data_IF_587360054099
#
_entry.id   IF_587360054099
#
_cell.length_a   1.000
_cell.length_b   1.000
_cell.length_c   1.000
_cell.angle_alpha   90.00
_cell.angle_beta   90.00
_cell.angle_gamma   90.00
#
_symmetry.space_group_name_H-M   'P 1'
#
loop_
_entity.id
_entity.type
_entity.pdbx_description
1 polymer ?
#
# COMPACT_ATOMS: atom_id res chain seq x y z
N UNK A 1 10.57 10.63 19.11
CA UNK A 1 9.96 10.26 18.03
C UNK A 1 8.60 11.21 17.63
N UNK A 2 8.61 12.00 16.64
CA UNK A 2 7.46 12.81 16.33
C UNK A 2 8.65 13.65 14.85
N UNK A 3 8.47 13.09 13.93
CA UNK A 3 9.40 14.24 12.70
C UNK A 3 8.27 13.73 11.84
N UNK A 4 7.26 14.91 12.12
CA UNK A 4 6.34 14.90 10.62
C UNK A 4 5.40 16.38 10.95
N UNK A 5 6.23 17.16 11.46
CA UNK A 5 5.38 18.49 11.96
C UNK A 5 5.41 20.18 11.22
N UNK A 6 6.29 19.99 10.50
CA UNK A 6 7.19 21.42 9.75
C UNK A 6 6.26 21.70 8.11
N UNK A 7 5.66 20.48 7.92
CA UNK A 7 4.86 20.84 6.37
C UNK A 7 3.83 20.18 6.57
N UNK A 8 2.97 19.68 7.35
CA UNK A 8 1.91 18.59 6.85
C UNK A 8 0.73 19.29 8.11
N UNK A 9 -0.56 19.68 8.01
CA UNK A 9 -1.55 20.19 8.94
C UNK A 9 -2.01 18.73 9.26
N UNK A 10 -2.48 17.68 8.63
CA UNK A 10 -2.98 16.41 9.54
C UNK A 10 -2.58 15.12 8.51
N UNK A 11 -1.95 14.15 9.26
CA UNK A 11 -1.69 12.50 8.97
C UNK A 11 -3.07 11.54 9.32
N UNK A 12 -3.69 10.83 8.42
CA UNK A 12 -4.53 9.83 8.10
C UNK A 12 -4.25 8.55 7.44
N UNK A 13 -4.79 7.29 8.06
CA UNK A 13 -4.31 5.98 7.66
C UNK A 13 -5.73 5.70 6.69
N UNK A 14 -5.62 5.01 5.31
CA UNK A 14 -6.32 4.47 4.46
C UNK A 14 -6.19 3.33 4.65
N UNK A 15 -7.03 2.38 3.96
CA UNK A 15 -6.63 0.87 4.16
C UNK A 15 -8.48 0.68 3.08
N UNK A 16 -7.54 -0.31 2.07
CA UNK A 16 -8.68 -0.97 1.09
C UNK A 16 -9.56 -2.39 2.07
N UNK A 17 -9.11 -3.49 2.59
CA UNK A 17 -9.47 -3.95 3.92
C UNK A 17 -8.94 -4.27 5.29
N UNK A 18 -9.60 -4.07 6.28
CA UNK A 18 -9.75 -4.01 7.22
C UNK A 18 -10.31 -5.42 7.85
N UNK A 19 -9.38 -5.83 9.32
CA UNK A 19 -9.57 -7.28 9.28
C UNK A 19 -10.05 -6.79 11.21
N UNK A 20 -11.00 -7.55 11.27
CA UNK A 20 -11.63 -7.73 12.49
C UNK A 20 -10.13 -8.13 14.23
N UNK A 21 -8.89 -8.37 13.78
CA UNK A 21 -7.71 -8.18 14.53
C UNK A 21 -6.80 -7.59 13.84
N UNK A 22 -7.28 -6.58 13.40
CA UNK A 22 -5.99 -5.29 13.95
C UNK A 22 -6.30 -4.47 14.75
N UNK A 23 -5.00 -3.94 15.18
CA UNK A 23 -4.43 -3.34 16.42
C UNK A 23 -4.68 -1.67 16.27
N UNK A 24 -4.79 -1.70 15.30
CA UNK A 24 -4.85 -0.10 14.65
C UNK A 24 -6.00 0.17 13.63
N UNK A 25 -7.04 0.57 14.17
CA UNK A 25 -8.44 1.11 13.61
C UNK A 25 -7.68 2.94 12.74
N UNK A 26 -8.04 2.56 11.09
CA UNK A 26 -7.61 3.31 10.42
C UNK A 26 -9.01 4.67 10.07
N UNK A 27 -8.83 5.90 9.64
CA UNK A 27 -10.18 7.09 9.15
C UNK A 27 -10.68 6.52 8.20
N UNK A 28 -10.37 5.70 7.33
CA UNK A 28 -10.58 5.70 5.83
C UNK A 28 -10.80 3.99 5.76
N UNK A 29 -11.50 3.44 5.31
CA UNK A 29 -11.91 1.72 5.26
C UNK A 29 -13.16 1.60 4.41
N UNK A 30 -12.47 0.83 3.32
CA UNK A 30 -13.92 0.38 2.28
C UNK A 30 -14.45 -0.76 2.40
N UNK A 31 -13.97 -1.50 3.37
CA UNK A 31 -14.48 -2.68 3.48
C UNK A 31 -13.80 -3.52 4.56
N UNK A 32 -14.63 -4.07 5.83
CA UNK A 32 -14.18 -4.86 6.52
C UNK A 32 -14.78 -6.13 6.39
N UNK A 33 -13.60 -7.41 6.40
CA UNK A 33 -13.93 -8.86 6.32
C UNK A 33 -12.88 -9.35 6.77
N UNK A 34 -13.00 -10.65 7.29
CA UNK A 34 -12.41 -12.05 8.43
C UNK A 34 -11.56 -12.88 6.86
N UNK A 35 -12.05 -12.88 5.68
CA UNK A 35 -11.90 -13.49 4.52
C UNK A 35 -10.29 -13.23 4.25
N UNK A 36 -9.89 -13.78 3.86
CA UNK A 36 -7.94 -14.03 2.70
C UNK A 36 -8.45 -13.15 1.77
N UNK A 37 -7.44 -12.22 1.12
CA UNK A 37 -8.10 -11.23 0.12
C UNK A 37 -6.48 -11.96 -0.66
N UNK A 38 -6.64 -12.08 -2.17
CA UNK A 38 -5.54 -12.20 -3.14
C UNK A 38 -5.63 -10.68 -3.93
N UNK A 39 -4.54 -9.91 -4.10
CA UNK A 39 -4.90 -8.85 -4.68
C UNK A 39 -4.49 -9.40 -5.93
N UNK A 40 -4.54 -8.39 -6.99
CA UNK A 40 -4.04 -8.81 -8.60
C UNK A 40 -2.63 -8.81 -8.16
N UNK A 41 -1.65 -7.77 -7.84
CA UNK A 41 -0.58 -7.48 -7.99
C UNK A 41 0.59 -8.76 -6.99
N UNK A 42 -0.64 -9.46 -6.21
CA UNK A 42 0.36 -9.95 -5.03
C UNK A 42 0.18 -12.16 -6.05
N UNK A 43 -0.77 -11.85 -6.42
CA UNK A 43 -1.32 -13.27 -7.15
C UNK A 43 -0.80 -13.49 -8.41
N UNK A 44 -1.25 -12.67 -9.57
CA UNK A 44 -1.24 -12.41 -10.88
C UNK A 44 0.44 -12.23 -11.42
N UNK A 45 0.81 -12.27 -12.53
CA UNK A 45 1.91 -12.23 -13.46
C UNK A 45 1.66 -10.25 -13.51
N UNK A 46 2.88 -9.49 -13.49
CA UNK A 46 3.23 -8.38 -13.66
C UNK A 46 2.50 -8.23 -15.22
N UNK A 47 2.27 -7.23 -15.40
CA UNK A 47 1.33 -6.81 -16.78
C UNK A 47 2.37 -6.14 -17.72
N UNK A 48 3.86 -5.97 -17.18
CA UNK A 48 5.02 -5.46 -18.24
C UNK A 48 5.54 -6.83 -18.06
N UNK A 49 6.11 -6.94 -18.84
CA UNK A 49 7.88 -8.07 -18.96
C UNK A 49 8.78 -7.45 -18.34
N UNK A 50 9.18 -8.16 -17.31
CA UNK A 50 10.34 -7.23 -15.99
C UNK A 50 11.30 -7.59 -16.68
N UNK A 51 12.20 -8.41 -17.48
CA UNK A 51 13.29 -8.21 -18.73
C UNK A 51 13.12 -6.96 -19.25
N UNK A 52 12.02 -5.91 -19.92
CA UNK A 52 12.25 -4.83 -20.85
C UNK A 52 11.94 -3.95 -19.29
N UNK A 53 11.64 -3.71 -18.33
CA UNK A 53 11.46 -3.06 -17.46
C UNK A 53 12.39 -2.61 -15.84
N UNK A 54 13.82 -3.11 -16.68
CA UNK A 54 15.01 -2.81 -16.67
C UNK A 54 14.98 -0.58 -16.48
N UNK A 55 15.04 -0.29 -15.49
CA UNK A 55 15.33 1.16 -15.10
C UNK A 55 16.69 1.19 -16.05
N UNK A 56 16.90 1.44 -17.44
CA UNK A 56 18.32 1.37 -18.16
C UNK A 56 19.03 2.63 -16.82
N UNK A 57 19.93 2.30 -16.19
CA UNK A 57 21.08 2.74 -15.56
C UNK A 57 21.96 3.83 -16.35
N UNK A 58 21.79 4.82 -16.82
CA UNK A 58 22.47 5.57 -17.08
C UNK A 58 23.64 6.16 -17.01
N UNK A 59 24.31 5.44 -16.93
CA UNK A 59 25.63 5.95 -16.24
C UNK A 59 26.23 6.72 -17.04
N UNK A 60 26.68 8.22 -16.21
CA UNK A 60 27.04 9.38 -16.67
C UNK A 60 28.40 9.24 -17.31
#
# INVERSE_FOLDING_TARGET
>A
HKHALEKVAEVKSAVLYQKPHSIVDCEYVWKHTDKWVNFPWSTEPPVVDIGQAGHGVLDA
#
